data_IF_355478773941
#
_entry.id   IF_355478773941
#
_cell.length_a   1.000
_cell.length_b   1.000
_cell.length_c   1.000
_cell.angle_alpha   90.00
_cell.angle_beta   90.00
_cell.angle_gamma   90.00
#
_symmetry.space_group_name_H-M   'P 1'
#
loop_
_entity.id
_entity.type
_entity.pdbx_description
1 polymer ?
#
# COMPACT_ATOMS: atom_id res chain seq x y z
N UNK A 1 3.45 4.10 -5.89
CA UNK A 1 3.84 3.82 -4.53
C UNK A 1 4.11 2.34 -4.58
N UNK A 2 5.07 1.78 -4.39
CA UNK A 2 5.81 0.30 -4.37
C UNK A 2 5.41 -0.22 -3.49
N UNK A 3 6.31 0.31 -2.38
CA UNK A 3 7.26 -0.21 -1.43
C UNK A 3 6.82 0.94 -0.15
N UNK A 4 6.20 0.35 1.08
CA UNK A 4 5.83 0.63 2.16
C UNK A 4 6.92 -0.06 3.14
N UNK A 5 6.97 1.00 4.01
CA UNK A 5 7.92 -0.08 5.21
C UNK A 5 8.01 0.08 6.53
N UNK A 6 7.29 -0.76 7.24
CA UNK A 6 7.32 -1.10 8.55
C UNK A 6 8.43 -0.49 9.72
N UNK A 7 8.02 -0.06 10.88
CA UNK A 7 9.28 0.44 11.63
C UNK A 7 8.00 0.32 13.36
N UNK A 8 8.97 -0.06 13.73
CA UNK A 8 8.76 0.46 15.80
C UNK A 8 8.73 1.98 15.66
N UNK A 9 7.31 2.44 16.52
CA UNK A 9 7.28 3.66 17.43
C UNK A 9 8.45 4.42 18.60
N UNK A 10 8.70 3.22 19.22
CA UNK A 10 9.62 3.28 20.32
C UNK A 10 10.93 2.83 19.82
N UNK A 11 11.35 3.13 18.71
CA UNK A 11 12.64 3.00 18.01
C UNK A 11 13.39 4.24 17.01
N UNK A 12 12.82 5.37 17.60
CA UNK A 12 13.47 6.67 16.93
C UNK A 12 14.54 6.10 16.32
N UNK A 13 15.68 5.55 16.50
CA UNK A 13 16.82 5.40 15.92
C UNK A 13 16.33 4.60 14.09
N UNK A 14 15.40 3.83 14.56
CA UNK A 14 14.91 3.01 13.30
C UNK A 14 14.11 3.57 12.34
N UNK A 15 13.39 4.57 12.90
CA UNK A 15 12.34 5.64 12.41
C UNK A 15 13.49 6.39 11.67
N UNK A 16 14.78 7.11 11.97
CA UNK A 16 14.93 7.63 11.17
C UNK A 16 16.10 7.09 9.89
N UNK A 17 16.67 5.63 10.33
CA UNK A 17 16.46 5.12 9.40
C UNK A 17 16.07 5.16 8.17
N UNK A 18 14.92 4.44 8.47
CA UNK A 18 13.49 4.28 7.62
C UNK A 18 13.39 5.36 6.81
N UNK A 19 12.89 6.34 7.22
CA UNK A 19 12.73 7.99 6.45
C UNK A 19 13.92 7.54 5.33
N UNK A 20 15.38 7.76 5.75
CA UNK A 20 16.40 7.62 5.12
C UNK A 20 15.98 6.21 4.27
N UNK A 21 15.69 5.26 3.87
CA UNK A 21 15.63 3.86 3.23
C UNK A 21 15.52 4.00 1.70
N UNK A 22 14.78 4.80 1.40
CA UNK A 22 14.56 5.08 0.38
C UNK A 22 12.73 4.39 -0.16
N UNK A 23 12.30 3.80 1.10
CA UNK A 23 11.02 3.28 0.72
C UNK A 23 9.73 5.22 0.22
N UNK A 24 9.10 4.40 -0.04
CA UNK A 24 7.98 4.92 -0.66
C UNK A 24 6.98 5.49 0.39
N UNK A 25 6.97 4.46 1.03
CA UNK A 25 6.60 5.12 2.46
C UNK A 25 6.86 4.57 3.92
N UNK A 26 6.72 5.71 4.75
CA UNK A 26 7.33 4.87 5.80
C UNK A 26 5.76 4.59 7.09
N UNK A 27 5.75 3.30 7.86
CA UNK A 27 4.38 2.97 8.43
C UNK A 27 5.33 3.10 9.56
N UNK A 28 4.71 4.24 10.64
CA UNK A 28 5.69 4.07 11.73
C UNK A 28 4.32 3.62 12.95
N UNK A 29 5.22 2.23 13.71
CA UNK A 29 3.81 1.09 14.21
C UNK A 29 3.85 0.96 15.11
N UNK A 30 2.46 1.47 15.76
CA UNK A 30 2.30 1.71 17.31
C UNK A 30 1.66 0.19 17.47
N UNK A 31 1.23 -0.15 16.89
CA UNK A 31 0.44 -1.22 16.99
C UNK A 31 1.52 -3.10 17.40
N UNK A 32 1.48 -3.94 16.75
CA UNK A 32 2.14 -5.19 17.05
C UNK A 32 3.53 -5.31 17.26
N UNK A 33 4.23 -4.35 16.55
CA UNK A 33 5.95 -3.95 16.42
C UNK A 33 6.39 -3.38 17.98
N UNK A 34 5.24 -3.31 18.45
CA UNK A 34 5.82 -2.54 19.84
C UNK A 34 4.72 -2.90 21.47
N UNK A 35 5.93 -3.37 22.24
CA UNK A 35 5.37 -4.23 23.87
C UNK A 35 4.08 -3.48 24.23
N UNK A 36 3.40 -3.85 24.84
CA UNK A 36 2.21 -2.92 25.80
C UNK A 36 2.73 -2.32 26.33
N UNK A 37 3.87 -2.25 27.43
CA UNK A 37 4.33 -1.61 28.03
C UNK A 37 5.28 -0.33 27.73
N UNK A 38 5.52 -0.15 26.70
CA UNK A 38 6.37 0.64 25.64
C UNK A 38 5.23 0.96 24.66
N UNK A 39 4.21 0.97 24.45
CA UNK A 39 2.93 1.83 24.02
C UNK A 39 3.06 3.50 24.33
N UNK A 40 3.41 4.01 25.48
CA UNK A 40 3.15 5.07 25.82
C UNK A 40 4.45 6.24 25.50
N UNK A 41 5.46 5.31 25.31
CA UNK A 41 6.51 5.82 25.10
C UNK A 41 7.11 5.86 23.71
N UNK A 42 6.58 5.34 22.91
CA UNK A 42 6.22 4.91 21.32
C UNK A 42 5.87 5.78 20.76
N UNK A 43 4.03 6.47 21.60
CA UNK A 43 3.58 8.13 21.24
C UNK A 43 4.21 9.04 21.75
N UNK A 44 5.14 9.41 22.85
CA UNK A 44 5.36 10.43 22.90
C UNK A 44 7.20 10.89 22.36
N UNK A 45 7.27 9.78 21.41
CA UNK A 45 8.67 9.66 20.90
C UNK A 45 8.12 10.40 19.08
N UNK A 46 7.10 10.22 18.63
CA UNK A 46 6.17 10.30 17.38
C UNK A 46 7.02 11.77 17.05
N UNK A 47 6.03 12.86 17.61
CA UNK A 47 6.87 14.34 17.23
C UNK A 47 8.11 14.35 16.95
N UNK A 48 8.87 13.75 18.12
CA UNK A 48 10.47 14.29 17.88
C UNK A 48 11.07 13.56 16.82
N UNK A 49 10.59 12.11 16.52
CA UNK A 49 10.99 11.40 15.13
C UNK A 49 10.49 11.88 14.01
N UNK A 50 9.13 12.36 13.86
CA UNK A 50 9.22 12.86 12.66
C UNK A 50 8.85 14.37 12.61
N UNK A 51 9.45 15.19 13.76
CA UNK A 51 9.99 16.33 13.18
C UNK A 51 10.64 17.06 11.93
N UNK A 52 11.61 15.89 11.69
CA UNK A 52 12.36 16.33 10.79
C UNK A 52 11.80 16.22 9.38
N UNK A 53 10.43 15.52 9.04
CA UNK A 53 10.23 15.49 7.82
C UNK A 53 10.04 17.35 6.99
N UNK A 54 9.29 17.57 8.18
CA UNK A 54 9.14 19.34 7.69
C UNK A 54 10.50 20.37 7.46
N UNK A 55 11.57 20.24 7.20
CA UNK A 55 12.63 20.88 7.47
C UNK A 55 13.63 20.16 5.75
N UNK A 56 12.97 19.58 5.26
CA UNK A 56 13.61 19.64 3.71
C UNK A 56 12.84 20.44 2.56
N UNK A 57 13.84 21.32 2.26
CA UNK A 57 13.43 22.30 0.65
C UNK A 57 12.89 21.62 -0.09
N UNK A 58 11.87 22.55 -0.17
CA UNK A 58 10.93 22.10 -2.01
C UNK A 58 11.60 22.68 -2.62
N UNK A 59 12.99 22.41 -3.17
CA UNK A 59 13.45 23.47 -3.98
C UNK A 59 14.23 22.07 -4.76
N UNK A 60 13.71 21.52 -5.72
CA UNK A 60 14.06 20.82 -7.31
C UNK A 60 12.27 20.27 -8.02
N UNK A 61 12.04 20.71 -8.86
CA UNK A 61 10.81 20.00 -9.79
C UNK A 61 11.29 18.31 -10.08
N UNK A 62 11.57 17.92 -9.23
CA UNK A 62 11.88 16.52 -9.13
C UNK A 62 11.34 15.71 -7.66
N UNK A 63 10.59 14.81 -8.15
CA UNK A 63 10.15 13.55 -7.18
C UNK A 63 10.85 13.78 -6.08
N UNK A 64 10.33 14.41 -4.97
CA UNK A 64 10.51 14.61 -3.50
C UNK A 64 11.07 13.34 -3.05
N UNK A 65 12.39 13.61 -2.84
CA UNK A 65 12.78 12.24 -2.12
C UNK A 65 12.15 11.66 -0.61
N UNK A 66 11.23 12.47 -0.34
CA UNK A 66 10.49 12.43 0.84
C UNK A 66 9.39 11.52 1.30
N UNK A 67 9.71 10.59 1.71
CA UNK A 67 9.00 9.08 1.55
C UNK A 67 7.44 9.67 2.02
N UNK A 68 6.40 9.34 2.20
CA UNK A 68 4.99 9.33 2.71
C UNK A 68 5.39 8.76 3.87
N UNK A 69 4.90 9.30 5.11
CA UNK A 69 4.48 8.81 6.31
C UNK A 69 3.52 8.40 7.03
N UNK A 70 2.62 7.18 7.36
CA UNK A 70 1.79 6.54 8.07
C UNK A 70 2.33 6.43 9.74
N UNK A 71 1.08 6.33 10.14
CA UNK A 71 1.35 5.85 11.78
C UNK A 71 -0.12 4.78 11.65
N UNK A 72 0.54 3.75 11.84
CA UNK A 72 -0.26 2.35 12.15
C UNK A 72 -0.75 2.53 13.66
N UNK A 73 -2.01 2.79 14.21
CA UNK A 73 -2.63 3.38 15.98
C UNK A 73 -3.16 1.47 15.85
N UNK A 74 -3.13 1.47 17.05
CA UNK A 74 -3.36 0.63 17.79
C UNK A 74 -4.46 0.10 17.97
N UNK A 75 -6.05 -0.93 17.71
CA UNK A 75 -7.32 -1.58 17.18
C UNK A 75 -8.01 -0.51 17.55
N UNK A 76 -9.13 -0.02 17.19
CA UNK A 76 -10.40 0.00 17.93
C UNK A 76 -10.80 -0.65 19.34
N UNK A 77 -11.35 0.02 20.33
CA UNK A 77 -11.73 -0.77 21.64
C UNK A 77 -10.17 -1.56 22.24
N UNK A 78 -9.31 -1.12 21.34
CA UNK A 78 -8.08 -1.32 22.67
C UNK A 78 -7.42 -0.18 23.26
N UNK A 79 -6.64 -0.44 24.85
CA UNK A 79 -7.01 0.75 25.48
C UNK A 79 -5.91 1.57 25.00
N UNK A 80 -5.47 1.49 24.39
CA UNK A 80 -4.60 2.97 23.38
C UNK A 80 -5.17 3.46 22.18
N UNK A 81 -5.88 3.29 21.78
CA UNK A 81 -6.55 3.25 20.35
C UNK A 81 -6.66 4.86 20.64
N UNK A 82 -7.19 5.63 21.52
CA UNK A 82 -7.72 7.16 21.35
C UNK A 82 -6.57 7.99 22.34
N UNK A 83 -5.70 8.02 22.65
CA UNK A 83 -4.64 8.05 23.14
C UNK A 83 -3.24 8.06 21.99
N UNK A 84 -3.59 7.36 20.81
CA UNK A 84 -3.37 7.53 19.60
C UNK A 84 -3.26 8.24 18.93
N UNK A 85 -4.73 7.98 18.65
CA UNK A 85 -5.41 9.02 17.83
C UNK A 85 -5.29 10.57 17.90
N UNK A 86 -5.13 11.03 18.82
CA UNK A 86 -4.53 11.85 19.47
C UNK A 86 -3.35 12.50 19.44
N UNK A 87 -2.78 11.62 19.56
CA UNK A 87 -0.97 11.71 19.27
C UNK A 87 -0.94 12.39 17.81
N UNK A 88 -1.47 11.06 17.15
CA UNK A 88 -1.66 11.41 15.73
C UNK A 88 -2.55 12.78 15.19
N UNK A 89 -3.17 13.48 15.94
CA UNK A 89 -3.38 14.54 15.81
C UNK A 89 -2.64 15.81 15.68
N UNK A 90 -2.02 15.39 16.95
CA UNK A 90 -0.64 16.69 16.95
C UNK A 90 0.09 17.18 15.49
N UNK A 91 0.46 15.82 15.01
CA UNK A 91 1.26 15.85 13.87
C UNK A 91 1.35 16.89 13.19
N UNK A 92 2.40 16.69 12.22
CA UNK A 92 2.28 17.36 10.71
C UNK A 92 0.47 16.46 9.97
N UNK A 93 -0.66 17.06 9.47
CA UNK A 93 -1.54 17.07 8.54
C UNK A 93 -1.25 15.86 7.41
N UNK A 94 0.07 16.57 6.93
CA UNK A 94 0.75 15.14 5.79
C UNK A 94 0.89 13.82 6.41
N UNK A 95 0.86 13.70 7.70
CA UNK A 95 1.13 12.44 8.03
C UNK A 95 -0.36 11.48 8.13
N UNK A 96 -0.17 10.82 7.14
CA UNK A 96 -1.42 9.86 7.54
C UNK A 96 -1.96 9.02 8.49
N UNK A 97 -2.91 8.52 9.07
CA UNK A 97 -3.31 7.37 9.68
C UNK A 97 -3.24 6.13 9.45
N UNK A 98 -2.94 4.65 9.76
CA UNK A 98 -3.38 3.76 8.86
C UNK A 98 -3.82 2.57 10.32
N UNK A 99 -5.70 2.18 10.14
CA UNK A 99 -5.84 1.62 11.01
C UNK A 99 -6.35 0.14 11.01
N UNK A 100 -5.88 -0.50 11.53
CA UNK A 100 -5.68 -1.72 11.94
C UNK A 100 -6.93 -2.81 12.05
N UNK A 101 -7.27 -3.62 12.34
CA UNK A 101 -8.46 -4.88 12.19
C UNK A 101 -9.87 -3.89 12.02
N UNK A 102 -9.50 -3.29 10.93
CA UNK A 102 -10.85 -2.25 10.48
C UNK A 102 -12.04 -3.41 10.11
N UNK A 103 -12.80 -3.23 10.84
CA UNK A 103 -14.21 -4.35 10.21
C UNK A 103 -15.48 -4.03 9.79
N UNK A 104 -15.41 -2.33 9.61
CA UNK A 104 -16.96 -1.87 8.85
C UNK A 104 -16.38 -0.13 8.74
N UNK A 105 -17.58 0.89 7.83
CA UNK A 105 -17.49 1.83 7.53
C UNK A 105 -17.10 2.68 8.88
N UNK A 106 -17.77 2.20 9.97
CA UNK A 106 -17.70 2.63 10.93
C UNK A 106 -16.41 3.40 12.28
N UNK A 107 -15.58 2.13 11.52
CA UNK A 107 -14.52 2.35 12.23
C UNK A 107 -13.59 3.71 11.74
N UNK A 108 -13.98 3.80 10.11
CA UNK A 108 -13.28 4.37 9.63
C UNK A 108 -14.02 5.53 9.61
N UNK A 109 -15.41 6.24 9.72
CA UNK A 109 -16.04 7.40 10.37
C UNK A 109 -15.27 8.09 11.73
N UNK A 110 -15.36 7.00 12.43
CA UNK A 110 -14.69 7.31 13.84
C UNK A 110 -13.63 8.13 14.25
N UNK A 111 -12.47 7.38 13.41
CA UNK A 111 -11.25 7.84 13.08
C UNK A 111 -10.79 9.33 12.49
N UNK A 112 -11.87 9.41 11.34
CA UNK A 112 -12.34 10.60 10.68
C UNK A 112 -12.97 11.58 11.75
N UNK A 113 -13.77 11.62 12.33
CA UNK A 113 -14.39 12.10 13.38
C UNK A 113 -13.24 13.01 14.41
N UNK A 114 -12.11 12.18 14.72
CA UNK A 114 -11.18 12.99 15.66
C UNK A 114 -10.04 13.65 14.56
N UNK A 115 -9.93 12.74 13.09
CA UNK A 115 -8.82 13.56 12.57
C UNK A 115 -9.16 13.75 11.45
N UNK A 116 -10.09 14.82 11.27
CA UNK A 116 -10.73 15.85 10.29
C UNK A 116 -9.23 16.13 9.12
N UNK A 117 -9.67 15.87 7.73
CA UNK A 117 -9.12 15.92 6.53
C UNK A 117 -7.84 15.08 6.47
N UNK A 118 -7.46 13.98 7.51
CA UNK A 118 -5.85 13.37 7.51
C UNK A 118 -6.33 12.17 6.56
N UNK A 119 -5.69 11.78 5.68
CA UNK A 119 -5.35 10.64 5.00
C UNK A 119 -5.84 9.52 6.11
N UNK A 120 -6.73 8.61 5.81
CA UNK A 120 -7.31 7.14 6.45
C UNK A 120 -6.76 6.06 5.56
N UNK A 121 -6.04 5.25 6.26
CA UNK A 121 -5.60 3.90 5.60
C UNK A 121 -6.12 2.27 6.05
N UNK A 122 -6.56 1.78 5.72
CA UNK A 122 -7.70 0.72 6.06
C UNK A 122 -6.84 -0.33 6.03
N UNK A 123 -6.16 -1.08 7.34
CA UNK A 123 -5.58 -2.72 7.04
C UNK A 123 -6.70 -3.48 6.97
N UNK A 124 -7.21 -4.30 6.32
CA UNK A 124 -8.39 -5.30 6.71
C UNK A 124 -7.51 -6.66 6.75
N UNK A 125 -7.79 -7.22 8.01
CA UNK A 125 -7.08 -8.25 8.72
C UNK A 125 -7.93 -9.15 9.27
N UNK A 126 -9.38 -8.90 9.56
CA UNK A 126 -10.38 -9.91 9.93
C UNK A 126 -11.42 -10.58 8.84
N UNK A 127 -11.85 -11.55 8.78
CA UNK A 127 -12.68 -12.26 8.25
C UNK A 127 -14.25 -11.28 7.89
N UNK A 128 -14.28 -10.67 8.97
CA UNK A 128 -15.48 -9.90 8.67
C UNK A 128 -15.24 -8.00 8.00
N UNK A 129 -13.56 -7.97 8.04
CA UNK A 129 -13.20 -6.99 7.21
C UNK A 129 -13.01 -7.43 5.55
N UNK A 130 -12.76 -8.21 5.96
CA UNK A 130 -13.10 -9.26 4.13
C UNK A 130 -14.59 -9.33 3.87
N UNK A 131 -15.69 -9.25 4.61
CA UNK A 131 -16.86 -9.20 3.87
C UNK A 131 -17.39 -8.09 3.57
N UNK A 132 -16.78 -7.59 4.20
CA UNK A 132 -17.37 -5.55 4.35
C UNK A 132 -15.99 -4.89 3.61
N UNK A 133 -15.33 -5.60 2.94
CA UNK A 133 -14.11 -4.81 2.09
C UNK A 133 -14.58 -3.36 1.58
N UNK A 134 -15.91 -3.77 0.17
CA UNK A 134 -16.49 -2.82 -0.43
C UNK A 134 -16.63 -1.65 0.89
N UNK A 135 -18.16 -1.81 1.57
CA UNK A 135 -18.17 -0.76 2.77
C UNK A 135 -17.36 -0.12 3.00
N UNK A 136 -15.83 -0.96 3.73
CA UNK A 136 -14.78 0.01 3.97
C UNK A 136 -13.85 0.73 3.45
N UNK A 137 -13.72 0.43 1.89
CA UNK A 137 -13.39 1.36 0.91
C UNK A 137 -14.08 2.25 0.62
N UNK A 138 -14.94 2.23 -0.12
CA UNK A 138 -16.27 3.18 0.36
C UNK A 138 -16.42 4.29 1.31
N UNK A 139 -15.78 4.08 2.49
CA UNK A 139 -15.96 5.12 3.49
C UNK A 139 -14.98 6.32 3.43
N UNK A 140 -14.47 6.64 2.42
CA UNK A 140 -13.80 8.01 2.36
C UNK A 140 -12.07 7.47 2.75
N UNK A 141 -11.35 6.29 2.58
CA UNK A 141 -10.61 5.74 2.75
C UNK A 141 -9.54 6.31 1.98
N UNK A 142 -7.56 6.92 2.30
CA UNK A 142 -6.94 7.11 0.87
C UNK A 142 -7.21 6.02 0.22
N UNK A 143 -6.34 4.63 0.96
CA UNK A 143 -6.17 3.30 0.40
C UNK A 143 -6.41 2.40 1.45
N UNK A 144 -6.17 1.01 0.82
CA UNK A 144 -6.45 -0.48 1.78
C UNK A 144 -5.15 -1.26 1.59
N UNK A 145 -5.16 -2.07 2.49
CA UNK A 145 -3.96 -3.50 2.24
C UNK A 145 -4.63 -4.09 3.05
N UNK A 146 -3.76 -5.94 2.94
CA UNK A 146 -4.52 -7.05 3.68
C UNK A 146 -3.35 -6.90 4.39
N UNK A 147 -4.00 -7.67 5.29
CA UNK A 147 -3.15 -7.72 6.92
C UNK A 147 -3.55 -9.55 7.15
N UNK A 148 -2.20 -10.33 5.93
CA UNK A 148 -2.87 -11.77 5.51
C UNK A 148 -2.09 -12.57 7.44
N UNK A 149 -1.12 -12.10 7.97
CA UNK A 149 -1.08 -12.78 9.67
C UNK A 149 -1.90 -12.95 10.19
N UNK A 150 -2.86 -12.07 10.12
CA UNK A 150 -4.02 -12.25 11.32
C UNK A 150 -4.79 -13.12 10.47
N UNK A 151 -4.96 -12.91 9.62
CA UNK A 151 -6.33 -13.42 8.85
C UNK A 151 -6.31 -14.79 8.70
N UNK A 152 -4.58 -14.70 7.70
CA UNK A 152 -4.38 -16.71 8.12
C UNK A 152 -4.63 -17.27 9.75
N UNK A 153 -4.41 -16.33 10.66
CA UNK A 153 -4.41 -17.31 11.63
C UNK A 153 -6.36 -17.15 12.72
N UNK A 154 -7.27 -16.59 12.09
CA UNK A 154 -8.54 -16.01 12.12
C UNK A 154 -9.00 -17.57 11.36
N UNK A 155 -8.79 -17.47 10.18
CA UNK A 155 -9.47 -18.79 9.30
C UNK A 155 -8.97 -19.68 9.77
N UNK A 156 -7.62 -20.14 10.31
CA UNK A 156 -7.43 -21.17 10.60
C UNK A 156 -6.19 -22.15 9.08
N UNK A 157 -5.82 -20.92 8.26
CA UNK A 157 -4.79 -21.58 7.06
C UNK A 157 -4.05 -21.86 7.43
N UNK A 158 -3.21 -23.56 6.67
CA UNK A 158 -1.82 -23.37 6.91
C UNK A 158 -0.69 -22.54 6.54
N UNK A 159 0.16 -22.40 7.02
CA UNK A 159 1.63 -21.86 6.68
C UNK A 159 1.88 -22.03 5.73
N UNK A 160 3.26 -21.28 4.91
CA UNK A 160 3.59 -21.20 3.80
C UNK A 160 3.07 -21.56 2.89
N UNK A 161 3.27 -21.52 1.26
CA UNK A 161 2.62 -22.20 0.19
C UNK A 161 1.32 -23.23 0.17
N UNK A 162 1.17 -24.06 1.25
CA UNK A 162 -0.18 -24.73 1.31
C UNK A 162 -1.24 -24.03 1.61
N UNK A 163 -1.39 -22.93 2.82
CA UNK A 163 -2.30 -21.62 2.90
C UNK A 163 -2.39 -20.93 1.93
N UNK A 164 -1.82 -20.49 0.70
CA UNK A 164 -1.48 -19.96 -0.71
C UNK A 164 -2.90 -20.05 -1.24
N UNK A 165 -3.68 -21.07 -1.54
CA UNK A 165 -5.02 -21.00 -1.98
C UNK A 165 -6.41 -20.39 -1.17
N UNK A 166 -6.06 -20.60 -0.28
CA UNK A 166 -6.89 -19.40 0.98
C UNK A 166 -7.13 -17.97 1.04
N UNK A 167 -5.95 -17.58 0.76
CA UNK A 167 -6.24 -16.27 0.83
C UNK A 167 -6.51 -15.65 -0.81
N UNK A 168 -6.28 -16.14 -1.95
CA UNK A 168 -6.46 -15.91 -3.12
C UNK A 168 -7.77 -15.52 -3.45
N UNK A 169 -8.60 -16.02 -3.20
CA UNK A 169 -10.33 -15.09 -2.65
C UNK A 169 -10.26 -13.95 -2.28
N UNK A 170 -9.49 -14.14 -0.85
CA UNK A 170 -9.34 -12.84 -0.18
C UNK A 170 -8.63 -11.20 -0.54
N UNK A 171 -7.37 -11.58 -1.59
CA UNK A 171 -6.67 -11.01 -2.29
C UNK A 171 -7.63 -10.62 -3.51
N UNK A 172 -8.26 -11.34 -4.07
CA UNK A 172 -8.89 -11.02 -5.52
C UNK A 172 -10.26 -10.04 -4.85
N UNK A 173 -10.65 -10.35 -3.78
CA UNK A 173 -11.95 -9.59 -3.26
C UNK A 173 -11.31 -8.13 -2.75
N UNK A 174 -10.02 -8.29 -2.34
CA UNK A 174 -9.53 -6.60 -2.06
C UNK A 174 -9.25 -5.61 -3.07
N UNK A 175 -8.86 -6.22 -4.54
CA UNK A 175 -8.48 -5.51 -5.54
C UNK A 175 -9.80 -4.89 -6.11
N UNK A 176 -10.73 -6.07 -6.33
CA UNK A 176 -12.24 -6.01 -6.38
C UNK A 176 -13.14 -4.56 -5.92
N UNK A 177 -12.45 -4.80 -4.39
CA UNK A 177 -13.34 -4.08 -3.87
C UNK A 177 -12.80 -2.05 -4.05
N UNK A 178 -10.99 -2.14 -3.78
CA UNK A 178 -10.51 -0.84 -4.26
C UNK A 178 -10.96 0.12 -5.48
N UNK A 179 -11.15 -0.86 -6.73
CA UNK A 179 -11.49 -0.83 -8.35
C UNK A 179 -12.72 -0.13 -8.24
N UNK A 180 -13.79 -0.94 -7.77
CA UNK A 180 -15.02 -0.73 -7.32
C UNK A 180 -14.84 0.48 -6.81
N UNK A 181 -14.60 1.15 -5.63
CA UNK A 181 -14.83 2.37 -5.24
C UNK A 181 -14.12 3.33 -5.86
N UNK A 182 -13.13 2.95 -6.68
CA UNK A 182 -12.26 3.83 -7.50
C UNK A 182 -10.78 4.51 -6.36
N UNK A 183 -10.49 3.72 -5.62
CA UNK A 183 -9.17 3.85 -5.04
C UNK A 183 -8.20 3.09 -5.79
N UNK A 184 -6.74 3.94 -5.56
CA UNK A 184 -5.27 2.79 -5.88
C UNK A 184 -5.42 2.02 -5.98
N UNK A 185 -4.60 0.70 -6.71
CA UNK A 185 -4.45 -0.82 -6.37
C UNK A 185 -4.04 -0.89 -5.02
N UNK A 186 -4.30 -1.75 -4.31
CA UNK A 186 -3.35 -2.13 -2.78
C UNK A 186 -2.47 -2.78 -3.06
N UNK A 187 -1.67 -2.29 -2.07
CA UNK A 187 -0.34 -3.23 -1.79
C UNK A 187 -0.54 -4.50 -1.15
N UNK A 188 0.02 -5.49 -1.43
CA UNK A 188 0.56 -6.93 -0.70
C UNK A 188 0.79 -6.31 0.93
N UNK A 189 0.17 -7.67 1.46
CA UNK A 189 1.20 -7.88 2.56
C UNK A 189 2.21 -8.11 2.68
N UNK A 190 2.79 -7.95 4.16
CA UNK A 190 4.40 -8.47 4.52
C UNK A 190 4.68 -9.71 4.32
N UNK A 191 5.90 -9.96 4.05
CA UNK A 191 7.05 -11.12 3.58
C UNK A 191 7.35 -11.41 4.94
N UNK A 192 7.41 -12.35 5.77
CA UNK A 192 7.90 -12.58 6.68
C UNK A 192 8.97 -13.02 6.83
N UNK A 193 9.83 -13.68 6.03
CA UNK A 193 10.95 -14.25 5.83
C UNK A 193 11.57 -13.34 5.21
N UNK A 194 12.68 -12.48 6.00
CA UNK A 194 13.29 -11.25 5.56
C UNK A 194 14.87 -12.01 4.62
N UNK A 195 14.70 -13.10 5.25
CA UNK A 195 16.38 -14.07 4.24
C UNK A 195 15.56 -14.59 2.83
N UNK A 196 14.75 -14.50 2.92
CA UNK A 196 14.23 -15.13 1.52
C UNK A 196 13.38 -14.25 0.41
N UNK A 197 14.58 -13.56 0.22
CA UNK A 197 14.62 -12.70 -0.93
C UNK A 197 14.07 -13.50 -2.49
N UNK A 198 14.29 -14.73 -2.74
CA UNK A 198 13.91 -15.22 -4.03
C UNK A 198 12.07 -15.40 -3.65
N UNK A 199 11.89 -16.45 -2.20
CA UNK A 199 10.62 -16.12 -2.27
C UNK A 199 9.99 -14.97 -1.86
N UNK A 200 10.30 -13.88 -1.83
CA UNK A 200 9.37 -12.73 -1.99
C UNK A 200 9.59 -12.35 -3.39
N UNK A 201 10.52 -12.65 -4.15
CA UNK A 201 10.00 -12.22 -5.23
C UNK A 201 8.80 -12.92 -6.19
N UNK A 202 9.16 -14.19 -6.11
CA UNK A 202 8.30 -14.78 -6.50
C UNK A 202 6.49 -14.74 -6.12
N UNK A 203 6.36 -14.51 -4.42
CA UNK A 203 5.53 -13.47 -3.96
C UNK A 203 4.92 -12.72 -4.70
N UNK A 204 5.89 -11.69 -4.73
CA UNK A 204 5.56 -10.49 -5.68
C UNK A 204 5.11 -10.52 -7.01
N UNK A 205 5.49 -11.44 -7.71
CA UNK A 205 5.32 -11.49 -9.46
C UNK A 205 3.59 -12.36 -9.42
N UNK A 206 3.32 -13.25 -8.03
CA UNK A 206 1.75 -13.63 -8.52
C UNK A 206 0.71 -12.27 -7.93
N UNK A 207 1.49 -11.77 -6.96
CA UNK A 207 0.30 -10.63 -6.43
C UNK A 207 0.26 -9.59 -7.51
N UNK A 208 1.16 -9.16 -8.39
CA UNK A 208 1.08 -8.37 -9.68
C UNK A 208 0.69 -8.82 -10.61
N UNK A 209 0.59 -10.23 -10.76
CA UNK A 209 -0.67 -10.76 -11.40
C UNK A 209 -1.85 -10.85 -11.19
N UNK A 210 -2.14 -10.26 -10.15
CA UNK A 210 -3.74 -10.48 -9.69
C UNK A 210 -3.98 -8.82 -8.87
N UNK A 211 -3.32 -7.75 -9.72
CA UNK A 211 -3.94 -6.34 -9.86
C UNK A 211 -2.98 -5.94 -8.54
N UNK A 212 -2.38 -6.02 -7.72
CA UNK A 212 -1.50 -5.50 -6.26
C UNK A 212 -0.81 -4.62 -7.25
N UNK A 213 0.18 -3.28 -6.60
CA UNK A 213 0.65 -2.87 -7.38
C UNK A 213 1.65 -2.52 -6.52
N UNK A 214 2.23 -3.22 -5.50
CA UNK A 214 3.40 -3.14 -4.60
C UNK A 214 3.44 -3.96 -3.78
N UNK A 215 4.42 -3.54 -2.20
CA UNK A 215 4.17 -4.65 -1.16
C UNK A 215 4.61 -3.50 0.43
N UNK A 216 4.30 -4.30 1.13
CA UNK A 216 5.15 -3.43 2.41
C UNK A 216 5.89 -4.08 3.27
N UNK A 217 7.49 -3.85 3.48
CA UNK A 217 8.16 -4.39 3.84
C UNK A 217 8.35 -4.41 5.36
N UNK A 218 9.39 -5.39 6.00
CA UNK A 218 9.48 -4.97 7.51
C UNK A 218 10.99 -4.99 7.31
N UNK A 219 11.64 -5.46 6.46
CA UNK A 219 13.28 -5.12 6.48
C UNK A 219 13.72 -3.99 5.31
N UNK A 220 14.51 -3.40 5.45
CA UNK A 220 15.27 -2.22 4.23
C UNK A 220 15.34 -3.47 3.07
N UNK A 221 16.33 -4.02 3.26
CA UNK A 221 16.50 -5.42 2.16
C UNK A 221 15.79 -6.20 1.13
N UNK A 222 14.71 -6.24 1.68
CA UNK A 222 13.36 -6.45 0.56
C UNK A 222 12.88 -5.40 -0.39
N UNK A 223 13.25 -4.05 0.41
CA UNK A 223 12.84 -2.68 -1.10
C UNK A 223 13.36 -2.70 -2.43
N UNK A 224 14.71 -3.64 -2.28
CA UNK A 224 14.99 -3.82 -3.72
C UNK A 224 14.64 -4.91 -4.94
N UNK A 225 13.76 -5.82 -4.08
CA UNK A 225 13.00 -6.99 -4.72
C UNK A 225 11.76 -6.68 -4.73
N UNK A 226 11.06 -5.80 -3.75
CA UNK A 226 9.57 -5.38 -4.06
C UNK A 226 9.49 -4.57 -5.56
N UNK A 227 10.49 -3.66 -5.65
CA UNK A 227 10.72 -2.50 -6.47
C UNK A 227 10.85 -3.09 -7.83
N UNK A 228 11.92 -4.29 -8.22
CA UNK A 228 11.99 -4.71 -8.93
C UNK A 228 10.61 -5.56 -9.84
N UNK A 229 10.23 -6.56 -8.89
CA UNK A 229 8.86 -7.43 -9.02
C UNK A 229 7.54 -6.59 -9.32
N UNK A 230 7.55 -5.16 -9.29
CA UNK A 230 6.31 -4.28 -9.46
C UNK A 230 6.86 -3.25 -10.23
N UNK A 231 7.78 -3.21 -10.81
CA UNK A 231 8.14 -2.38 -11.90
C UNK A 231 7.78 -2.43 -13.58
N UNK A 232 7.56 -1.68 -14.38
CA UNK A 232 7.01 -2.31 -15.61
C UNK A 232 8.58 -3.22 -16.18
N UNK A 233 8.61 -3.99 -16.74
CA UNK A 233 10.10 -4.81 -17.46
C UNK A 233 9.70 -3.49 -18.71
N UNK A 234 10.62 -3.68 -19.65
CA UNK A 234 11.29 -2.57 -21.04
C UNK A 234 10.21 -2.95 -21.93
N UNK A 235 9.88 -4.18 -22.09
CA UNK A 235 9.22 -5.29 -23.44
C UNK A 235 7.38 -4.67 -22.61
N UNK A 236 7.11 -4.72 -21.57
CA UNK A 236 5.92 -4.12 -21.22
C UNK A 236 5.33 -2.38 -21.65
N UNK A 237 6.89 -1.86 -21.16
CA UNK A 237 6.83 -0.16 -21.67
C UNK A 237 6.66 0.14 -22.97
N UNK A 238 7.75 -0.62 -23.77
CA UNK A 238 7.57 -0.98 -25.49
C UNK A 238 6.28 -1.36 -25.75
N UNK A 239 5.91 -2.52 -25.19
CA UNK A 239 4.40 -2.47 -25.68
C UNK A 239 3.05 -1.76 -25.63
N UNK A 240 3.47 -1.11 -24.06
CA UNK A 240 2.25 0.03 -24.25
C UNK A 240 2.50 1.13 -24.86
N UNK A 241 3.33 1.84 -25.03
CA UNK A 241 3.91 2.84 -25.91
C UNK A 241 3.39 2.46 -27.70
N UNK A 242 3.49 1.03 -27.80
CA UNK A 242 3.44 0.93 -29.52
C UNK A 242 1.80 0.94 -29.50
N UNK A 243 1.26 0.57 -28.59
CA UNK A 243 -0.62 0.44 -28.52
C UNK A 243 -0.52 1.68 -28.71
N UNK A 244 -0.27 2.80 -27.43
CA UNK A 244 -0.40 4.08 -27.34
C UNK A 244 -0.32 5.05 -28.72
N UNK A 245 0.66 4.37 -29.65
CA UNK A 245 0.98 5.37 -30.40
C UNK A 245 0.10 4.63 -32.42
N UNK A 246 -0.13 3.34 -32.09
CA UNK A 246 -0.85 3.00 -33.06
C UNK A 246 -2.38 3.34 -33.14
N UNK A 247 -2.60 3.62 -31.71
CA UNK A 247 -4.58 4.00 -31.29
C UNK A 247 -4.27 5.78 -31.54
N UNK A 248 -3.37 6.75 -31.56
CA UNK A 248 -2.83 7.81 -32.01
C UNK A 248 -3.04 8.23 -33.02
N UNK A 249 -2.41 7.01 -34.13
CA UNK A 249 -2.27 7.05 -35.53
C UNK A 249 -3.55 6.98 -36.03
N UNK A 250 -4.55 5.83 -35.54
CA UNK A 250 -5.76 5.54 -36.77
C UNK A 250 -6.97 7.12 -35.84
N UNK A 251 -6.84 7.06 -34.63
CA UNK A 251 -7.37 8.83 -34.70
C UNK A 251 -7.21 9.68 -35.44
N UNK A 252 -5.75 9.86 -35.90
CA UNK A 252 -6.04 11.00 -37.10
C UNK A 252 -6.29 10.53 -38.26
N UNK A 253 -6.32 9.23 -38.54
CA UNK A 253 -6.81 8.42 -39.88
C UNK A 253 -8.61 8.46 -39.62
N UNK A 254 -9.09 8.68 -38.88
CA UNK A 254 -10.55 8.63 -38.91
C UNK A 254 -10.87 7.47 -38.72
N UNK A 255 -10.08 6.23 -37.95
CA UNK A 255 -10.33 4.74 -37.96
C UNK A 255 -10.74 4.60 -36.55
N UNK A 256 -12.04 4.11 -36.24
CA UNK A 256 -12.38 3.76 -35.37
C UNK A 256 -11.45 2.21 -34.72
N UNK A 257 -10.76 1.60 -35.73
CA UNK A 257 -10.67 -0.35 -35.29
C UNK A 257 -8.74 -0.15 -35.44
N UNK A 258 -8.68 -0.74 -34.66
CA UNK A 258 -6.94 -0.92 -34.96
C UNK A 258 -6.17 -2.24 -34.48
N UNK A 259 -5.66 -2.49 -35.02
CA UNK A 259 -4.94 -4.07 -35.19
C UNK A 259 -3.62 -4.01 -34.99
N UNK A 260 -2.94 -4.71 -34.22
CA UNK A 260 -1.22 -4.57 -34.04
C UNK A 260 -1.00 -5.48 -35.17
N UNK A 261 0.52 -5.85 -35.32
CA UNK A 261 1.11 -6.56 -36.35
C UNK A 261 1.00 -7.88 -35.95
N UNK A 262 0.63 -8.62 -34.59
CA UNK A 262 0.64 -9.75 -34.38
C UNK A 262 -0.90 -10.27 -34.68
N UNK A 263 -1.99 -9.40 -34.96
CA UNK A 263 -3.23 -9.54 -34.93
C UNK A 263 -4.20 -9.40 -33.81
N UNK A 264 -3.33 -8.91 -32.56
CA UNK A 264 -4.58 -8.58 -31.94
C UNK A 264 -5.52 -7.06 -31.90
N UNK A 265 -6.40 -7.22 -31.87
CA UNK A 265 -7.43 -6.15 -32.18
C UNK A 265 -7.33 -5.32 -30.79
N UNK A 266 -7.15 -3.70 -30.59
CA UNK A 266 -7.00 -3.32 -29.51
C UNK A 266 -8.78 -2.58 -29.17
N UNK A 267 -8.66 -2.99 -27.92
CA UNK A 267 -10.00 -2.53 -27.53
C UNK A 267 -9.63 -1.55 -26.03
N UNK A 268 -10.76 -0.16 -25.92
CA UNK A 268 -10.39 0.96 -25.19
C UNK A 268 -9.89 0.53 -23.55
N UNK A 269 -9.95 -0.52 -23.30
CA UNK A 269 -9.64 -1.89 -21.96
C UNK A 269 -8.12 -2.03 -22.09
N UNK A 270 -7.70 -2.30 -23.42
CA UNK A 270 -6.19 -2.42 -24.03
C UNK A 270 -5.48 -1.10 -23.34
N UNK A 271 -6.15 -0.07 -24.23
CA UNK A 271 -5.38 1.45 -23.76
C UNK A 271 -5.44 1.48 -23.06
N UNK A 272 -6.64 1.79 -21.83
CA UNK A 272 -6.23 2.01 -20.53
C UNK A 272 -5.15 1.11 -19.81
N UNK A 273 -5.07 -0.22 -20.30
CA UNK A 273 -4.04 -0.63 -19.79
C UNK A 273 -2.56 -0.83 -19.73
N UNK A 274 -2.55 0.11 -21.19
CA UNK A 274 -1.15 0.45 -21.41
C UNK A 274 -0.67 1.88 -20.73
N UNK A 275 -2.04 2.64 -20.67
CA UNK A 275 -1.27 4.04 -20.00
C UNK A 275 -0.98 3.86 -18.56
N UNK A 276 -1.49 2.52 -17.98
CA UNK A 276 -0.88 2.41 -16.47
C UNK A 276 0.66 1.72 -16.27
N UNK A 277 0.60 1.17 -17.23
CA UNK A 277 1.87 0.54 -17.95
C UNK A 277 3.41 1.89 -17.74
N UNK A 278 2.72 2.98 -18.86
CA UNK A 278 3.51 3.99 -19.13
C UNK A 278 3.16 4.69 -17.74
N UNK A 279 2.46 5.03 -17.00
CA UNK A 279 2.46 6.26 -15.77
C UNK A 279 3.18 5.46 -14.57
N UNK A 280 3.69 4.30 -14.54
CA UNK A 280 4.42 3.21 -13.66
C UNK A 280 5.76 3.23 -13.69
N UNK A 281 5.77 3.75 -15.10
CA UNK A 281 7.04 3.61 -15.25
C UNK A 281 8.16 4.92 -14.60
N UNK A 282 8.95 4.86 -13.69
CA UNK A 282 9.98 5.85 -13.21
C UNK A 282 10.84 6.49 -14.04
N UNK A 283 11.08 5.32 -15.38
CA UNK A 283 12.50 6.24 -16.25
C UNK A 283 11.66 7.55 -17.16
#
# INVERSE_FOLDING_TARGET
MLTSLYVPGDRPDRVAKALASGADCVIVDLEDAVAPAHKAVARDALAGALARMGARDVDDGGSSGVPAVQVRVNARGSAWHEADLAAVAELDPMVGVRLPKVSGADDVAAAGAVLPGRAVHALIETALGVERAFEIVSAGVASVALGEADLRAELGLAAGEEGEPGLAWVRSRLVVAAAAAGLPAPQMSVYADVKDLDGLARSCARGRAMGFVGRTAIHPMQLPVIREAFAPTAAEVARAQEIIDRVGAAAADGSGTVVLEDGTFLDVAMVRAARRVLDSDPS
#
